data_IF_052124899051
#
_entry.id   IF_052124899051
#
_cell.length_a   1.000
_cell.length_b   1.000
_cell.length_c   1.000
_cell.angle_alpha   90.00
_cell.angle_beta   90.00
_cell.angle_gamma   90.00
#
_symmetry.space_group_name_H-M   'P 1'
#
loop_
_entity.id
_entity.type
_entity.pdbx_description
1 polymer ?
#
# COMPACT_ATOMS: atom_id res chain seq x y z
N UNK A 1 -19.30 29.08 -41.73
CA UNK A 1 -20.56 27.90 -41.49
C UNK A 1 -19.63 27.24 -39.89
N UNK A 2 -20.00 27.61 -39.35
CA UNK A 2 -20.23 27.00 -38.05
C UNK A 2 -18.75 26.16 -37.29
N UNK A 3 -17.92 26.94 -37.05
CA UNK A 3 -16.74 26.78 -35.69
C UNK A 3 -17.37 26.43 -34.47
N UNK A 4 -18.64 27.56 -34.21
CA UNK A 4 -18.73 27.84 -32.72
C UNK A 4 -19.72 26.55 -32.57
N UNK A 5 -20.52 25.74 -33.42
CA UNK A 5 -21.22 24.79 -33.42
C UNK A 5 -21.18 23.53 -32.48
N UNK A 6 -19.56 23.13 -33.60
CA UNK A 6 -18.93 22.24 -33.54
C UNK A 6 -18.02 21.96 -32.28
N UNK A 7 -18.03 22.98 -31.57
CA UNK A 7 -16.84 23.49 -30.01
C UNK A 7 -17.47 23.31 -29.26
N UNK A 8 -19.48 23.73 -29.52
CA UNK A 8 -20.18 23.33 -28.26
C UNK A 8 -20.72 22.02 -27.63
N UNK A 9 -20.53 21.14 -29.28
CA UNK A 9 -21.26 19.66 -29.24
C UNK A 9 -19.85 19.37 -28.78
N UNK A 10 -19.07 19.04 -29.01
CA UNK A 10 -17.75 18.79 -28.64
C UNK A 10 -17.69 18.76 -27.10
N UNK A 11 -17.51 19.98 -26.94
CA UNK A 11 -17.53 20.55 -25.02
C UNK A 11 -18.73 19.61 -24.59
N UNK A 12 -19.97 19.65 -24.72
CA UNK A 12 -20.99 18.85 -24.33
C UNK A 12 -20.99 17.31 -24.07
N UNK A 13 -20.90 16.76 -24.90
CA UNK A 13 -19.57 15.19 -25.52
C UNK A 13 -19.08 15.19 -24.53
N UNK A 14 -17.75 15.83 -24.16
CA UNK A 14 -16.82 15.64 -23.28
C UNK A 14 -17.04 15.97 -21.94
N UNK A 15 -18.36 16.96 -20.99
CA UNK A 15 -18.98 16.99 -20.37
C UNK A 15 -19.45 15.40 -19.47
N UNK A 16 -20.25 15.57 -21.28
CA UNK A 16 -21.41 14.32 -20.37
C UNK A 16 -20.63 12.96 -20.36
N UNK A 17 -19.32 12.75 -21.08
CA UNK A 17 -18.84 11.25 -21.19
C UNK A 17 -17.64 11.66 -19.42
N UNK A 18 -17.23 12.69 -18.70
CA UNK A 18 -16.57 12.92 -17.90
C UNK A 18 -17.37 12.75 -16.40
N UNK A 19 -18.62 13.19 -16.96
CA UNK A 19 -19.70 12.75 -15.61
C UNK A 19 -20.14 11.20 -15.32
N UNK A 20 -20.16 10.80 -16.79
CA UNK A 20 -20.54 9.29 -16.73
C UNK A 20 -19.47 8.30 -16.19
N UNK A 21 -18.25 8.83 -16.33
CA UNK A 21 -16.80 8.00 -15.70
C UNK A 21 -16.47 8.82 -14.40
N UNK A 22 -17.15 9.61 -13.74
CA UNK A 22 -16.81 10.25 -12.54
C UNK A 22 -17.90 8.74 -12.02
N UNK A 23 -19.36 9.02 -12.74
CA UNK A 23 -20.52 8.29 -12.06
C UNK A 23 -20.14 6.31 -11.77
N UNK A 24 -19.45 6.06 -12.46
CA UNK A 24 -18.87 4.37 -12.69
C UNK A 24 -17.81 4.32 -11.96
N UNK A 25 -16.60 5.32 -11.92
CA UNK A 25 -15.77 5.37 -10.88
C UNK A 25 -16.36 5.62 -9.37
N UNK A 26 -16.94 6.38 -9.49
CA UNK A 26 -17.65 6.39 -7.93
C UNK A 26 -18.65 5.13 -7.03
N UNK A 27 -19.41 5.01 -8.16
CA UNK A 27 -20.23 3.45 -8.16
C UNK A 27 -19.27 2.01 -7.49
N UNK A 28 -17.73 2.04 -8.32
CA UNK A 28 -16.88 1.17 -8.12
C UNK A 28 -16.18 1.56 -6.45
N UNK A 29 -16.17 2.30 -6.38
CA UNK A 29 -15.71 2.91 -5.49
C UNK A 29 -15.86 2.47 -3.95
N UNK A 30 -17.85 3.33 -3.88
CA UNK A 30 -18.39 2.79 -3.01
C UNK A 30 -19.14 1.29 -2.57
N UNK A 31 -19.17 0.49 -4.18
CA UNK A 31 -18.91 -1.03 -4.36
C UNK A 31 -17.72 -1.66 -3.66
N UNK A 32 -16.88 -1.11 -2.93
CA UNK A 32 -15.80 -1.71 -2.42
C UNK A 32 -14.63 -1.77 -3.51
N UNK A 33 -14.84 -1.42 -4.48
CA UNK A 33 -13.28 -0.81 -5.39
C UNK A 33 -12.12 -0.19 -4.63
N UNK A 34 -11.03 -0.63 -5.28
CA UNK A 34 -9.88 0.04 -4.28
C UNK A 34 -8.60 0.09 -5.62
N UNK A 35 -8.48 1.16 -6.43
CA UNK A 35 -7.27 1.18 -7.10
C UNK A 35 -6.09 1.25 -6.20
N UNK A 36 -4.85 0.67 -7.17
CA UNK A 36 -3.67 0.16 -6.75
C UNK A 36 -2.72 0.77 -7.78
N UNK A 37 -1.91 1.98 -7.28
CA UNK A 37 -1.14 2.85 -8.36
C UNK A 37 0.35 2.38 -8.13
N UNK A 38 0.34 1.89 -6.39
CA UNK A 38 1.79 2.10 -5.95
C UNK A 38 2.54 0.61 -6.96
N UNK A 39 3.97 0.49 -6.78
CA UNK A 39 4.54 -0.85 -7.21
C UNK A 39 4.77 -1.72 -6.22
N UNK A 40 4.29 -1.11 -4.81
CA UNK A 40 4.29 -2.47 -3.63
C UNK A 40 3.44 -3.62 -3.64
N UNK A 41 2.38 -3.51 -4.62
CA UNK A 41 1.80 -4.30 -4.82
C UNK A 41 1.33 -4.48 -6.38
N UNK A 42 0.72 -5.55 -6.98
CA UNK A 42 0.28 -5.82 -8.45
C UNK A 42 -0.51 -4.21 -8.65
N UNK A 43 -0.06 -3.49 -9.59
CA UNK A 43 -0.73 -2.55 -9.80
C UNK A 43 -2.30 -2.65 -10.54
N UNK A 44 -3.62 -1.95 -10.47
CA UNK A 44 -5.06 -2.32 -10.70
C UNK A 44 -6.23 -2.46 -9.84
N UNK A 45 -7.03 -3.03 -10.12
CA UNK A 45 -8.32 -3.18 -9.34
C UNK A 45 -7.91 -4.30 -8.30
N UNK A 46 -8.64 -4.04 -7.17
CA UNK A 46 -8.73 -4.64 -6.05
C UNK A 46 -9.97 -4.50 -4.83
N UNK A 47 -10.58 -5.42 -4.55
CA UNK A 47 -11.66 -5.42 -3.76
C UNK A 47 -11.66 -5.60 -2.74
N UNK A 48 -12.57 -4.86 -1.78
CA UNK A 48 -12.85 -5.33 -0.50
C UNK A 48 -13.67 -6.24 0.19
N UNK A 49 -12.98 -7.19 0.73
CA UNK A 49 -13.82 -8.43 1.39
C UNK A 49 -14.13 -8.65 2.93
N UNK A 50 -14.88 -9.53 3.00
CA UNK A 50 -14.87 -9.97 4.95
C UNK A 50 -14.29 -10.95 4.85
N UNK A 51 -12.79 -11.03 4.01
CA UNK A 51 -11.98 -12.31 4.81
C UNK A 51 -11.19 -12.25 5.96
N UNK A 52 -10.62 -12.51 6.52
CA UNK A 52 -10.28 -12.49 8.22
C UNK A 52 -8.96 -11.93 7.38
N UNK A 53 -8.42 -10.79 8.51
CA UNK A 53 -6.71 -10.54 8.49
C UNK A 53 -5.84 -11.41 8.96
N UNK A 54 -5.74 -12.40 8.60
CA UNK A 54 -4.45 -13.61 8.55
C UNK A 54 -3.35 -13.38 7.25
N UNK A 55 -2.07 -13.92 7.74
CA UNK A 55 -0.75 -14.57 7.49
C UNK A 55 -1.35 -14.45 5.59
N UNK A 56 -0.39 -13.88 4.56
CA UNK A 56 -0.80 -14.22 3.27
C UNK A 56 -1.90 -12.99 2.58
N UNK A 57 -3.22 -12.77 3.33
CA UNK A 57 -3.89 -12.02 2.94
C UNK A 57 -3.21 -10.48 2.67
N UNK A 58 -3.59 -10.09 1.53
CA UNK A 58 -3.37 -8.11 1.28
C UNK A 58 -4.48 -7.78 2.36
N UNK A 59 -3.82 -6.38 2.45
CA UNK A 59 -4.61 -5.57 2.99
C UNK A 59 -4.51 -4.38 3.03
N UNK A 60 -5.45 -3.05 3.15
CA UNK A 60 -5.27 -1.99 3.24
C UNK A 60 -5.64 -1.72 4.97
N UNK A 61 -4.42 -0.68 5.24
CA UNK A 61 -4.07 -0.21 6.36
C UNK A 61 -3.58 1.46 6.60
N UNK A 62 -4.40 1.47 7.88
CA UNK A 62 -3.93 3.28 8.11
C UNK A 62 -2.42 3.62 9.01
N UNK A 63 -2.10 4.05 8.28
CA UNK A 63 -0.63 4.28 9.02
C UNK A 63 -0.38 5.08 10.93
N UNK A 64 -0.01 4.30 11.50
CA UNK A 64 0.09 4.88 12.46
C UNK A 64 1.01 5.85 13.01
N UNK A 65 0.35 7.10 13.93
CA UNK A 65 1.12 8.30 13.89
C UNK A 65 2.69 8.73 14.91
N UNK A 66 3.57 8.25 14.32
CA UNK A 66 5.20 7.90 14.76
C UNK A 66 5.66 8.76 13.82
N UNK A 67 6.69 9.03 14.14
CA UNK A 67 8.18 9.95 13.61
C UNK A 67 8.36 9.30 11.96
N UNK A 68 8.51 8.16 11.96
CA UNK A 68 8.74 7.40 10.48
C UNK A 68 7.49 7.73 9.10
N UNK A 69 6.65 7.48 9.72
CA UNK A 69 4.94 7.77 9.17
C UNK A 69 5.52 9.12 8.43
N UNK A 70 5.38 10.33 9.56
CA UNK A 70 5.61 11.62 9.42
C UNK A 70 6.61 11.69 7.90
N UNK A 71 7.65 11.62 8.50
CA UNK A 71 8.77 11.70 7.27
C UNK A 71 8.53 10.71 5.95
N UNK A 72 7.90 9.62 6.05
CA UNK A 72 7.46 9.35 4.91
C UNK A 72 6.27 9.83 3.62
N UNK A 73 5.40 11.01 4.57
CA UNK A 73 4.85 11.61 4.12
C UNK A 73 5.68 12.76 3.30
N UNK A 74 6.66 13.34 4.35
CA UNK A 74 6.94 14.44 4.03
C UNK A 74 7.79 14.10 3.00
N UNK A 75 8.53 12.78 2.58
CA UNK A 75 9.43 12.70 1.57
C UNK A 75 8.65 11.74 0.34
N UNK A 76 7.28 11.90 -0.03
CA UNK A 76 6.88 11.41 -0.77
C UNK A 76 6.26 10.11 -0.72
N UNK A 77 7.01 9.13 0.20
CA UNK A 77 6.31 7.76 0.14
C UNK A 77 5.04 7.01 0.59
N UNK A 78 4.19 8.43 1.01
CA UNK A 78 2.97 8.49 1.62
C UNK A 78 2.27 9.47 1.03
N UNK A 79 1.38 8.99 0.22
CA UNK A 79 -0.17 10.12 -0.35
C UNK A 79 -0.44 10.67 0.97
N UNK A 80 -1.28 11.97 0.75
CA UNK A 80 -1.87 12.39 1.76
C UNK A 80 -3.50 11.73 1.75
N UNK A 81 -4.02 11.49 2.71
CA UNK A 81 -5.36 10.89 2.46
C UNK A 81 -6.23 11.19 3.89
N UNK A 82 -7.01 9.90 4.19
CA UNK A 82 -8.03 9.69 5.48
C UNK A 82 -7.80 9.53 6.20
N UNK A 83 -6.31 8.71 6.46
CA UNK A 83 -6.48 7.94 7.76
C UNK A 83 -5.72 9.09 8.71
N UNK A 84 -5.96 9.00 10.34
CA UNK A 84 -4.99 10.10 11.43
C UNK A 84 -4.16 10.14 10.72
N UNK A 85 -3.54 11.48 11.03
CA UNK A 85 -2.41 11.98 10.83
C UNK A 85 -2.25 12.74 8.85
N UNK A 86 -3.63 13.17 8.27
CA UNK A 86 -3.98 12.76 7.11
C UNK A 86 -2.90 12.12 6.42
N UNK A 87 -2.56 10.91 6.76
CA UNK A 87 -1.94 9.59 5.36
C UNK A 87 -2.67 9.18 4.38
N UNK A 88 -2.46 8.53 3.25
CA UNK A 88 -3.34 7.84 2.85
C UNK A 88 -3.50 6.77 2.93
N UNK A 89 -4.24 5.92 2.89
CA UNK A 89 -3.91 4.12 2.93
C UNK A 89 -2.87 3.84 2.36
N UNK A 90 -2.29 2.59 2.85
CA UNK A 90 -1.43 1.59 2.19
C UNK A 90 -1.70 0.86 2.08
N UNK A 91 -1.42 0.27 0.92
CA UNK A 91 -1.93 -1.46 0.61
C UNK A 91 -0.48 -2.58 0.47
N UNK A 92 -0.61 -3.16 1.36
CA UNK A 92 0.43 -4.36 1.90
C UNK A 92 -0.18 -5.93 1.80
N UNK A 93 0.61 -6.36 2.07
CA UNK A 93 1.29 -8.04 2.01
C UNK A 93 0.82 -8.64 3.91
N UNK A 94 0.44 -9.34 4.63
CA UNK A 94 0.77 -9.85 5.29
C UNK A 94 1.70 -10.61 5.75
N UNK A 95 2.82 -10.47 5.58
CA UNK A 95 4.00 -11.57 5.70
C UNK A 95 3.96 -12.57 7.04
N UNK A 96 3.98 -11.93 7.88
CA UNK A 96 3.97 -12.65 9.84
C UNK A 96 3.16 -12.20 10.25
N UNK A 97 2.98 -12.95 11.40
CA UNK A 97 1.36 -12.49 12.42
C UNK A 97 2.08 -13.16 13.62
N UNK A 98 0.61 -12.72 14.49
CA UNK A 98 1.11 -13.73 16.09
C UNK A 98 2.11 -14.75 16.19
N UNK A 99 2.93 -15.01 16.58
CA UNK A 99 3.87 -16.38 17.15
C UNK A 99 4.81 -16.66 16.02
N UNK A 100 5.29 -15.62 14.56
CA UNK A 100 5.85 -15.45 14.05
C UNK A 100 7.01 -14.76 14.57
N UNK A 101 8.46 -15.19 14.30
CA UNK A 101 9.75 -14.88 14.52
C UNK A 101 10.34 -14.06 13.29
N UNK A 102 10.45 -12.53 13.62
CA UNK A 102 10.87 -11.75 12.54
C UNK A 102 12.48 -11.20 12.96
N UNK A 103 13.43 -10.77 11.67
CA UNK A 103 14.31 -10.13 11.84
C UNK A 103 14.62 -9.82 11.05
N UNK A 104 15.43 -8.08 10.47
CA UNK A 104 15.83 -7.96 9.64
C UNK A 104 17.37 -7.36 9.43
N UNK A 105 17.96 -8.12 8.71
CA UNK A 105 19.77 -8.20 8.35
C UNK A 105 19.42 -7.49 6.84
N UNK A 106 20.97 -6.99 7.18
CA UNK A 106 21.50 -6.90 5.56
C UNK A 106 21.35 -7.27 4.59
N UNK A 107 20.75 -8.86 4.72
CA UNK A 107 20.36 -9.72 3.54
C UNK A 107 18.95 -9.57 3.56
N UNK A 108 18.35 -9.68 4.40
CA UNK A 108 16.68 -9.01 3.77
C UNK A 108 15.83 -9.06 5.29
N UNK A 109 14.76 -9.60 5.12
CA UNK A 109 13.96 -9.80 6.48
C UNK A 109 13.30 -11.33 6.60
N UNK A 110 13.57 -11.97 8.01
CA UNK A 110 13.20 -13.30 7.53
C UNK A 110 12.45 -13.33 8.90
N UNK A 111 11.52 -14.45 8.06
CA UNK A 111 10.32 -14.71 8.93
C UNK A 111 10.18 -16.61 9.43
N UNK A 112 10.45 -16.87 11.01
CA UNK A 112 10.88 -17.94 11.14
C UNK A 112 11.83 -18.67 10.39
N UNK A 113 12.86 -17.99 10.36
CA UNK A 113 14.39 -17.87 9.93
C UNK A 113 14.19 -18.39 8.33
N UNK A 114 13.11 -18.11 7.76
CA UNK A 114 13.40 -18.42 6.07
C UNK A 114 13.55 -16.67 5.74
N UNK A 115 14.37 -16.66 4.99
CA UNK A 115 14.43 -15.17 4.31
C UNK A 115 13.11 -14.98 3.41
N UNK A 116 12.66 -13.65 3.29
CA UNK A 116 11.93 -13.56 2.39
C UNK A 116 11.73 -12.69 1.42
N UNK A 117 11.50 -13.14 -0.23
CA UNK A 117 11.97 -12.39 -1.17
C UNK A 117 11.92 -11.29 -1.23
N UNK A 118 12.54 -10.47 -2.37
CA UNK A 118 12.39 -8.62 -2.36
C UNK A 118 12.73 -8.12 -0.93
N UNK A 119 13.12 -8.55 -0.06
CA UNK A 119 13.00 -8.06 1.58
C UNK A 119 14.08 -6.82 2.05
N UNK A 120 15.20 -7.40 1.15
CA UNK A 120 16.63 -6.70 1.09
C UNK A 120 16.37 -5.19 1.68
N UNK A 121 16.33 -4.61 3.02
CA UNK A 121 16.64 -3.19 2.77
C UNK A 121 17.95 -2.56 1.98
N UNK A 122 17.55 -1.56 2.07
CA UNK A 122 18.28 -0.25 1.38
C UNK A 122 18.73 0.50 2.02
N UNK A 123 20.32 1.41 2.08
CA UNK A 123 20.29 2.50 3.44
C UNK A 123 20.02 3.38 2.76
N UNK A 124 19.98 3.80 1.23
CA UNK A 124 19.28 5.35 0.62
C UNK A 124 17.97 4.81 -0.20
N UNK A 125 17.17 5.97 -0.52
CA UNK A 125 16.33 6.38 -1.47
C UNK A 125 16.73 6.30 -2.87
N UNK A 126 15.51 6.29 -3.63
CA UNK A 126 15.92 7.08 -5.50
C UNK A 126 16.97 7.84 -5.87
N UNK A 127 16.87 8.69 -4.66
CA UNK A 127 17.73 10.20 -4.59
C UNK A 127 18.59 10.36 -3.61
N UNK A 128 19.20 9.51 -3.01
CA UNK A 128 20.53 9.22 -2.00
C UNK A 128 19.84 9.85 -0.79
N UNK A 129 18.86 10.25 0.09
CA UNK A 129 18.26 9.98 1.35
C UNK A 129 18.20 8.94 2.07
N UNK A 130 18.88 8.75 3.30
CA UNK A 130 19.04 7.94 4.30
C UNK A 130 17.54 7.40 4.49
N UNK A 131 17.37 6.02 4.51
CA UNK A 131 16.35 5.13 4.72
C UNK A 131 16.68 4.63 6.30
N UNK A 132 15.65 4.85 7.15
CA UNK A 132 15.88 3.78 8.99
C UNK A 132 16.16 2.36 8.33
N UNK A 133 16.94 2.39 9.51
CA UNK A 133 17.39 1.03 9.44
C UNK A 133 16.92 0.06 10.99
N UNK A 134 16.21 -0.88 11.21
CA UNK A 134 15.61 -1.37 12.05
C UNK A 134 16.70 -2.36 12.73
N UNK A 135 16.97 -2.29 13.91
CA UNK A 135 17.82 -3.22 14.59
C UNK A 135 17.79 -4.88 14.12
N UNK A 136 19.06 -5.64 13.47
CA UNK A 136 18.45 -7.35 13.68
C UNK A 136 18.32 -8.20 14.08
N UNK A 137 17.88 -8.04 15.72
CA UNK A 137 17.31 -8.35 16.68
C UNK A 137 16.15 -9.14 16.69
N UNK A 138 16.43 -10.73 16.70
CA UNK A 138 15.45 -11.55 16.67
C UNK A 138 13.73 -11.22 17.78
N UNK A 139 12.59 -10.76 16.66
CA UNK A 139 11.39 -10.22 17.41
C UNK A 139 10.45 -11.21 17.34
N UNK A 140 9.85 -11.86 18.63
CA UNK A 140 8.42 -13.00 17.74
C UNK A 140 7.15 -11.29 18.05
N UNK A 141 6.20 -12.11 17.40
CA UNK A 141 5.22 -11.11 16.95
C UNK A 141 4.36 -11.13 17.77
N UNK A 142 3.51 -10.38 18.65
CA UNK A 142 2.71 -10.37 19.93
C UNK A 142 1.52 -10.75 19.13
N UNK A 143 0.17 -11.04 20.22
CA UNK A 143 -1.28 -11.62 19.80
C UNK A 143 -2.01 -10.71 18.72
N UNK A 144 -1.68 -8.94 18.83
CA UNK A 144 -2.01 -8.05 17.32
C UNK A 144 -1.08 -7.30 16.61
N UNK A 145 -0.12 -8.00 16.37
CA UNK A 145 1.09 -7.89 15.71
C UNK A 145 1.43 -8.23 14.25
N UNK A 146 1.45 -7.84 13.14
CA UNK A 146 1.30 -8.00 11.55
C UNK A 146 2.32 -7.68 11.18
N UNK A 147 3.28 -8.33 10.13
CA UNK A 147 4.32 -7.40 9.60
C UNK A 147 4.12 -7.56 8.40
N UNK A 148 3.75 -6.26 7.74
CA UNK A 148 3.27 -6.09 6.59
C UNK A 148 4.40 -5.27 5.39
N UNK A 149 4.60 -5.99 4.39
CA UNK A 149 5.80 -5.96 3.49
C UNK A 149 4.59 -6.38 2.12
N UNK A 150 5.66 -5.54 1.11
CA UNK A 150 5.99 -6.47 -0.71
C UNK A 150 6.35 -7.75 -0.76
N UNK A 151 5.89 -8.28 -1.35
CA UNK A 151 6.30 -9.74 -1.35
C UNK A 151 6.94 -9.70 -2.70
N UNK A 152 6.83 -8.46 -3.48
CA UNK A 152 7.37 -8.11 -5.16
C UNK A 152 8.46 -6.93 -5.54
N UNK A 153 8.12 -6.02 -4.52
CA UNK A 153 9.28 -4.49 -4.85
C UNK A 153 10.13 -4.68 -3.83
N UNK A 154 11.50 -4.62 -4.25
CA UNK A 154 12.60 -4.54 -3.33
C UNK A 154 12.78 -2.88 -2.85
N UNK A 155 12.22 -2.17 -3.57
CA UNK A 155 12.16 -0.69 -2.88
C UNK A 155 10.63 -0.42 -2.41
N UNK A 156 9.93 -1.48 -2.04
CA UNK A 156 8.77 -0.88 -0.69
C UNK A 156 8.97 0.07 0.45
N UNK A 157 8.62 1.15 0.72
CA UNK A 157 8.23 1.70 2.10
C UNK A 157 7.29 0.35 2.80
N UNK A 158 7.95 -0.17 3.77
CA UNK A 158 7.10 -1.46 4.54
C UNK A 158 7.71 -1.90 5.60
N UNK A 159 7.29 -2.76 6.11
CA UNK A 159 7.94 -3.40 7.75
C UNK A 159 9.19 -3.34 7.58
N UNK A 160 10.05 -3.31 6.88
CA UNK A 160 11.32 -3.83 7.10
C UNK A 160 12.38 -2.50 7.28
N UNK A 161 11.38 -1.08 7.48
CA UNK A 161 11.68 -0.05 8.06
C UNK A 161 10.81 0.13 9.17
N UNK A 162 9.72 0.67 9.01
CA UNK A 162 8.80 0.69 10.33
C UNK A 162 8.69 -0.23 11.24
N UNK A 163 9.05 -1.37 11.13
CA UNK A 163 8.42 -2.66 11.96
C UNK A 163 7.08 -3.27 11.82
N UNK A 164 6.56 -4.00 12.78
CA UNK A 164 5.32 -4.68 13.23
C UNK A 164 4.38 -3.09 13.13
N UNK A 165 2.92 -3.23 12.27
CA UNK A 165 2.27 -2.56 13.20
C UNK A 165 1.13 -3.57 13.91
N UNK A 166 -0.08 -2.57 14.04
CA UNK A 166 -0.85 -3.17 15.06
C UNK A 166 -2.13 -4.04 13.65
N UNK A 167 -2.57 -4.75 14.32
CA UNK A 167 -4.42 -5.51 13.34
C UNK A 167 -5.16 -4.47 13.43
N UNK A 168 -5.22 -3.37 14.62
CA UNK A 168 -6.50 -2.26 15.04
C UNK A 168 -5.79 -1.36 13.60
N UNK A 169 -4.86 -1.40 12.92
CA UNK A 169 -4.77 -0.24 11.47
C UNK A 169 -5.50 -0.96 10.74
N UNK A 170 -5.36 -2.03 10.70
CA UNK A 170 -6.03 -2.52 9.12
C UNK A 170 -7.34 -2.01 9.18
N UNK A 171 -7.52 -1.67 7.80
CA UNK A 171 -8.86 -0.90 7.62
C UNK A 171 -9.87 -2.00 6.73
N UNK A 172 -9.11 -2.86 5.78
CA UNK A 172 -10.24 -3.43 5.12
C UNK A 172 -8.78 -4.99 4.86
N UNK A 173 -9.85 -6.26 4.30
CA UNK A 173 -8.95 -7.21 3.86
C UNK A 173 -9.26 -6.81 1.88
N UNK A 174 -7.95 -7.15 1.14
CA UNK A 174 -8.85 -6.87 -0.02
C UNK A 174 -7.90 -8.05 -0.90
N UNK A 175 -8.52 -8.27 -2.11
CA UNK A 175 -8.47 -9.36 -3.03
C UNK A 175 -8.08 -8.44 -4.88
N UNK A 176 -7.06 -8.66 -5.36
CA UNK A 176 -7.02 -8.96 -6.63
C UNK A 176 -8.28 -9.10 -7.20
N UNK A 177 -8.28 -8.43 -8.30
CA UNK A 177 -9.60 -8.22 -9.58
C UNK A 177 -9.14 -8.02 -10.63
N UNK A 178 -8.36 -7.09 -11.05
CA UNK A 178 -7.65 -6.77 -12.04
C UNK A 178 -6.38 -6.38 -12.26
N UNK A 179 -5.43 -6.96 -12.67
CA UNK A 179 -4.24 -6.43 -11.92
C UNK A 179 -3.16 -6.83 -13.39
N UNK A 180 -1.82 -5.89 -13.39
CA UNK A 180 -1.18 -6.05 -14.66
C UNK A 180 0.28 -5.58 -14.25
N UNK A 181 1.12 -6.16 -14.08
CA UNK A 181 2.21 -5.88 -14.11
C UNK A 181 3.12 -4.29 -14.42
N UNK A 182 3.36 -3.53 -14.08
CA UNK A 182 3.61 -2.58 -14.03
C UNK A 182 5.27 -2.74 -14.45
N UNK A 183 6.14 -2.01 -15.52
CA UNK A 183 6.87 -1.93 -16.25
C UNK A 183 8.33 -0.81 -15.14
#
# INVERSE_FOLDING_TARGET
>A
MNTRKGLRIVAGATLVFSACAGLVAGGIYAAGGRLNTSKSLELGLYWITDAPVTKGAYVMFCPPERQIFEDAKARGYIDAGFCPGDYGHLMKKILAAKGDTISVTQEGVTVNGAVLPFSKPVAVDGIGRPLPQLSPERYTLGESELLLMSDRSPTSFDGRYFGPITRGQVTSVIRPVLTWKGE
#
